data_IF_680916908231
#
_entry.id   IF_680916908231
#
_cell.length_a   1.000
_cell.length_b   1.000
_cell.length_c   1.000
_cell.angle_alpha   90.00
_cell.angle_beta   90.00
_cell.angle_gamma   90.00
#
_symmetry.space_group_name_H-M   'P 1'
#
loop_
_entity.id
_entity.type
_entity.pdbx_description
1 polymer ?
#
# COMPACT_ATOMS: atom_id res chain seq x y z
N UNK A 1 55.19 -62.49 26.80
CA UNK A 1 55.18 -62.60 25.42
C UNK A 1 54.32 -62.74 25.12
N UNK A 2 52.84 -62.46 25.32
CA UNK A 2 51.41 -62.31 24.81
C UNK A 2 50.86 -61.12 25.43
N UNK A 3 50.90 -60.32 24.96
CA UNK A 3 49.42 -60.00 23.77
C UNK A 3 48.47 -58.54 24.48
N UNK A 4 48.42 -57.37 24.44
CA UNK A 4 47.24 -56.48 25.17
C UNK A 4 46.08 -56.05 23.85
N UNK A 5 45.64 -56.91 23.64
CA UNK A 5 44.46 -56.47 22.81
C UNK A 5 43.35 -55.35 23.50
N UNK A 6 43.70 -54.11 22.53
CA UNK A 6 42.97 -53.17 22.66
C UNK A 6 41.95 -53.07 22.16
N UNK A 7 40.72 -53.22 22.70
CA UNK A 7 39.47 -53.69 22.32
C UNK A 7 38.93 -51.92 22.26
N UNK A 8 38.51 -51.28 20.65
CA UNK A 8 38.05 -50.13 20.71
C UNK A 8 36.62 -50.41 20.67
N UNK A 9 36.35 -49.44 21.44
CA UNK A 9 34.72 -49.77 21.71
C UNK A 9 34.24 -48.63 20.61
N UNK A 10 33.52 -49.25 19.63
CA UNK A 10 33.07 -48.83 18.76
C UNK A 10 31.60 -48.33 19.15
N UNK A 11 31.40 -47.18 18.79
CA UNK A 11 30.25 -45.73 19.10
C UNK A 11 29.11 -47.38 18.26
N UNK A 12 27.82 -47.61 19.10
CA UNK A 12 26.75 -48.43 18.33
C UNK A 12 25.87 -47.45 17.78
N UNK A 13 25.41 -47.73 16.62
CA UNK A 13 24.95 -47.25 15.47
C UNK A 13 23.24 -46.49 15.87
N UNK A 14 23.10 -46.60 17.16
CA UNK A 14 21.97 -45.58 18.11
C UNK A 14 22.54 -44.50 18.39
N UNK A 15 24.08 -44.40 18.66
CA UNK A 15 24.02 -42.94 19.08
C UNK A 15 24.92 -42.21 17.86
N UNK A 16 24.65 -42.57 16.66
CA UNK A 16 25.02 -41.64 15.22
C UNK A 16 23.83 -41.20 14.78
N UNK A 17 22.56 -42.21 14.78
CA UNK A 17 21.50 -42.02 15.01
C UNK A 17 20.90 -40.34 15.79
N UNK A 18 21.19 -40.44 16.82
CA UNK A 18 20.55 -39.52 18.13
C UNK A 18 21.58 -38.17 17.52
N UNK A 19 23.00 -38.70 17.37
CA UNK A 19 23.71 -36.84 16.70
C UNK A 19 23.47 -36.45 15.58
N UNK A 20 22.97 -37.85 14.09
CA UNK A 20 22.07 -36.93 13.64
C UNK A 20 21.01 -36.33 13.52
N UNK A 21 20.32 -36.65 14.63
CA UNK A 21 18.41 -36.38 14.98
C UNK A 21 18.98 -34.98 15.44
N UNK A 22 19.79 -34.36 16.24
CA UNK A 22 20.21 -33.65 16.95
C UNK A 22 20.80 -32.67 16.12
N UNK A 23 22.08 -32.73 15.13
CA UNK A 23 22.58 -31.76 14.74
C UNK A 23 21.74 -31.25 13.69
N UNK A 24 20.83 -32.32 13.38
CA UNK A 24 19.61 -31.90 12.02
C UNK A 24 18.38 -31.06 12.80
N UNK A 25 18.28 -31.21 14.21
CA UNK A 25 17.32 -30.72 14.89
C UNK A 25 18.10 -29.03 15.31
N UNK A 26 19.49 -28.86 15.24
CA UNK A 26 20.25 -28.13 15.58
C UNK A 26 20.63 -26.87 14.46
N UNK A 27 20.72 -27.23 12.88
CA UNK A 27 20.77 -27.16 11.92
C UNK A 27 19.22 -26.59 12.04
N UNK A 28 18.11 -27.03 11.64
CA UNK A 28 16.60 -26.49 11.92
C UNK A 28 16.89 -25.50 12.87
N UNK A 29 17.48 -25.66 13.89
CA UNK A 29 17.47 -23.79 14.59
C UNK A 29 18.24 -22.82 14.05
N UNK A 30 19.31 -23.17 14.31
CA UNK A 30 19.94 -22.27 13.47
C UNK A 30 19.81 -21.56 12.15
N UNK A 31 19.20 -22.41 11.18
CA UNK A 31 18.79 -21.56 10.27
C UNK A 31 17.62 -20.74 9.87
N UNK A 32 16.85 -20.52 11.14
CA UNK A 32 15.09 -20.21 11.69
C UNK A 32 15.18 -19.61 12.65
N UNK A 33 15.90 -18.62 13.24
CA UNK A 33 15.48 -17.36 14.42
C UNK A 33 15.34 -15.99 12.99
N UNK A 34 14.30 -16.17 12.15
CA UNK A 34 13.39 -14.87 11.84
C UNK A 34 12.54 -14.56 13.16
N UNK A 35 12.39 -15.09 14.43
CA UNK A 35 11.56 -14.72 15.50
C UNK A 35 12.63 -13.14 15.89
N UNK A 36 11.87 -12.69 15.98
CA UNK A 36 11.94 -11.35 17.24
C UNK A 36 11.63 -11.37 17.95
N UNK A 37 10.69 -11.53 19.04
CA UNK A 37 10.05 -11.72 19.80
C UNK A 37 9.81 -13.23 20.20
N UNK A 38 9.84 -13.56 21.56
CA UNK A 38 9.73 -14.82 21.92
C UNK A 38 7.96 -14.91 22.00
N UNK A 39 8.01 -16.60 21.06
CA UNK A 39 6.77 -17.10 20.54
C UNK A 39 6.57 -16.28 18.85
N UNK A 40 7.32 -16.07 18.99
CA UNK A 40 7.53 -15.28 17.06
C UNK A 40 7.73 -16.13 16.11
N UNK A 41 6.54 -16.96 15.23
CA UNK A 41 6.54 -17.93 14.30
C UNK A 41 7.20 -16.83 12.65
N UNK A 42 6.81 -16.00 12.76
CA UNK A 42 7.06 -15.39 11.08
C UNK A 42 8.84 -15.45 11.06
N UNK A 43 8.64 -15.43 9.53
CA UNK A 43 9.53 -16.07 8.46
C UNK A 43 10.33 -14.83 8.56
N UNK A 44 9.99 -13.89 8.52
CA UNK A 44 10.51 -12.51 7.41
C UNK A 44 11.23 -11.70 8.94
N UNK A 45 12.58 -11.40 8.38
CA UNK A 45 13.03 -10.26 9.12
C UNK A 45 12.46 -9.04 9.46
N UNK A 46 13.32 -8.51 10.57
CA UNK A 46 12.27 -6.73 11.09
C UNK A 46 12.16 -6.57 9.76
N UNK A 47 12.55 -6.12 8.81
CA UNK A 47 12.98 -5.06 8.19
C UNK A 47 11.45 -5.08 6.26
N UNK A 48 11.28 -6.14 6.62
CA UNK A 48 10.84 -6.56 5.60
C UNK A 48 8.93 -6.60 6.30
N UNK A 49 9.41 -7.16 7.31
CA UNK A 49 7.82 -6.92 8.34
C UNK A 49 7.46 -5.46 8.87
N UNK A 50 8.39 -4.76 8.69
CA UNK A 50 8.15 -3.00 8.81
C UNK A 50 7.60 -2.25 7.52
N UNK A 51 7.96 -2.62 6.21
CA UNK A 51 7.53 -3.03 4.78
C UNK A 51 6.41 -3.35 4.83
N UNK A 52 6.40 -4.36 5.20
CA UNK A 52 4.62 -5.22 5.04
C UNK A 52 3.86 -4.68 5.54
N UNK A 53 3.88 -3.99 7.25
CA UNK A 53 3.22 -3.39 7.62
C UNK A 53 2.32 -1.95 7.24
N UNK A 54 3.54 -1.38 6.46
CA UNK A 54 3.34 0.26 6.10
C UNK A 54 2.36 -0.22 4.59
N UNK A 55 2.37 -0.96 4.27
CA UNK A 55 2.09 -1.59 2.48
C UNK A 55 0.70 -1.96 3.05
N UNK A 56 0.11 -2.72 4.39
CA UNK A 56 -1.13 -2.91 5.00
C UNK A 56 -1.52 -1.53 5.43
N UNK A 57 -1.14 -0.88 5.55
CA UNK A 57 -1.60 0.11 6.19
C UNK A 57 -2.21 1.52 5.27
N UNK A 58 -0.94 1.57 4.26
CA UNK A 58 -1.58 1.91 3.04
C UNK A 58 -1.30 3.31 2.85
N UNK A 59 -1.52 4.08 1.67
CA UNK A 59 -2.03 3.74 0.33
C UNK A 59 -1.05 3.01 -0.47
N UNK A 60 0.23 3.57 -0.22
CA UNK A 60 1.35 3.00 -0.56
C UNK A 60 2.26 3.13 0.25
N UNK A 61 3.62 2.24 -0.21
CA UNK A 61 5.12 2.88 0.08
C UNK A 61 6.09 3.28 -1.16
N UNK A 62 6.54 4.36 -0.73
CA UNK A 62 7.49 5.16 -1.44
C UNK A 62 8.83 4.78 -1.54
N UNK A 63 9.87 4.58 -2.54
CA UNK A 63 11.46 4.37 -2.40
C UNK A 63 11.68 6.03 -2.06
N UNK A 64 11.29 6.73 -2.88
CA UNK A 64 11.41 7.97 -2.51
C UNK A 64 11.54 8.61 -0.82
N UNK A 65 10.15 7.94 -0.49
CA UNK A 65 10.10 8.74 0.95
C UNK A 65 10.71 7.90 1.98
N UNK A 66 10.63 6.25 1.69
CA UNK A 66 11.33 4.97 2.79
C UNK A 66 12.13 4.22 1.90
N UNK A 67 13.37 4.86 1.62
CA UNK A 67 14.07 4.19 0.94
C UNK A 67 14.78 3.16 1.48
N UNK A 68 14.96 2.68 2.91
CA UNK A 68 15.17 1.79 3.55
C UNK A 68 14.35 0.83 3.51
N UNK A 69 12.55 1.02 3.96
CA UNK A 69 12.05 0.19 3.80
C UNK A 69 11.16 -0.49 2.41
N UNK A 70 11.57 0.37 1.17
CA UNK A 70 11.68 -0.18 -0.12
C UNK A 70 13.01 -1.20 -0.49
N UNK A 71 14.16 -0.85 -0.15
CA UNK A 71 15.33 -1.64 -0.41
C UNK A 71 15.03 -2.77 0.43
N UNK A 72 14.34 -3.24 1.95
CA UNK A 72 14.20 -4.35 2.18
C UNK A 72 12.57 -4.86 1.51
N UNK A 73 12.11 -4.09 1.28
CA UNK A 73 10.42 -4.90 0.30
C UNK A 73 10.91 -5.46 -0.67
N UNK A 74 12.46 -4.60 -1.50
CA UNK A 74 12.96 -5.41 -3.00
C UNK A 74 13.54 -6.72 -2.43
N UNK A 75 14.64 -6.58 -1.18
CA UNK A 75 15.37 -7.59 -1.28
C UNK A 75 14.65 -9.37 -0.44
N UNK A 76 13.20 -8.99 0.02
CA UNK A 76 12.49 -10.17 0.37
C UNK A 76 10.91 -9.97 0.02
N UNK A 77 10.82 -9.82 -1.31
CA UNK A 77 9.50 -9.89 -1.94
C UNK A 77 9.04 -11.06 -2.14
N UNK A 78 9.35 -11.63 -2.17
CA UNK A 78 8.52 -13.27 -2.30
C UNK A 78 8.22 -13.22 -0.94
N UNK A 79 8.53 -13.61 0.23
CA UNK A 79 8.51 -13.41 1.65
C UNK A 79 6.80 -12.55 2.06
N UNK A 80 7.45 -11.27 1.77
CA UNK A 80 6.03 -10.13 1.72
C UNK A 80 5.29 -10.74 0.15
N UNK A 81 4.65 -11.31 -0.20
CA UNK A 81 4.08 -11.63 -0.94
C UNK A 81 3.45 -12.78 -0.59
N UNK A 82 4.31 -14.09 0.01
CA UNK A 82 3.46 -14.84 0.55
C UNK A 82 2.95 -14.78 1.40
N UNK A 83 2.95 -13.42 2.46
CA UNK A 83 2.46 -13.12 3.26
C UNK A 83 0.76 -12.27 3.51
N UNK A 84 0.85 -11.40 2.24
CA UNK A 84 -0.06 -10.74 1.79
C UNK A 84 -0.90 -11.64 0.82
N UNK A 85 -1.00 -12.57 0.20
CA UNK A 85 -1.64 -13.79 -0.16
C UNK A 85 -2.29 -14.59 0.57
N UNK A 86 -1.95 -14.95 1.74
CA UNK A 86 -2.78 -15.26 3.01
C UNK A 86 -3.46 -14.14 3.40
N UNK A 87 -3.65 -12.97 3.07
CA UNK A 87 -4.72 -11.80 3.51
C UNK A 87 -5.58 -11.37 2.28
N UNK A 88 -5.52 -12.30 1.43
CA UNK A 88 -6.10 -12.12 0.09
C UNK A 88 -5.89 -10.69 -0.50
N UNK A 89 -4.70 -10.40 -0.46
CA UNK A 89 -3.74 -9.67 -0.76
C UNK A 89 -2.70 -9.12 -2.13
N UNK A 90 -3.16 -8.41 -3.32
CA UNK A 90 -1.87 -8.78 -4.12
C UNK A 90 -0.82 -7.68 -3.92
N UNK A 91 0.29 -7.62 -3.84
CA UNK A 91 1.22 -6.76 -4.05
C UNK A 91 1.59 -6.44 -5.81
N UNK A 92 1.63 -4.83 -5.70
CA UNK A 92 1.94 -4.22 -7.09
C UNK A 92 3.49 -3.43 -6.91
N UNK A 93 4.04 -3.81 -7.69
CA UNK A 93 5.33 -2.85 -7.41
C UNK A 93 5.54 -2.17 -9.24
N UNK A 94 5.90 -1.15 -9.02
CA UNK A 94 6.84 -0.42 -10.18
C UNK A 94 8.22 0.35 -9.21
N UNK A 95 9.13 -0.56 -10.17
CA UNK A 95 10.18 -0.68 -9.87
C UNK A 95 11.07 0.99 -10.19
N UNK A 96 10.74 1.34 -11.39
CA UNK A 96 11.14 2.75 -12.03
C UNK A 96 10.66 3.85 -11.57
N UNK A 97 9.55 4.02 -10.59
CA UNK A 97 8.88 5.02 -9.86
C UNK A 97 8.99 5.04 -8.52
N UNK A 98 9.80 3.63 -8.17
CA UNK A 98 9.53 3.28 -6.65
C UNK A 98 8.65 3.44 -6.09
N UNK A 99 7.50 3.18 -6.44
CA UNK A 99 6.34 2.85 -5.67
C UNK A 99 5.97 1.05 -5.45
N UNK A 100 4.89 1.23 -4.10
CA UNK A 100 4.12 -0.44 -4.15
C UNK A 100 3.38 0.05 -3.70
N UNK A 101 2.05 -0.94 -3.52
CA UNK A 101 0.93 -0.65 -3.09
C UNK A 101 0.51 -2.40 -2.64
N UNK A 102 -0.74 -2.42 -2.08
CA UNK A 102 -1.62 -4.01 -2.40
C UNK A 102 -2.76 -3.39 -2.73
N UNK A 103 -3.31 -4.52 -3.42
CA UNK A 103 -4.95 -4.83 -3.92
C UNK A 103 -5.64 -6.11 -3.19
N UNK A 104 -6.88 -5.77 -3.33
CA UNK A 104 -7.22 -6.84 -2.89
C UNK A 104 -7.07 -8.04 -4.67
N UNK A 105 -7.12 -9.39 -4.16
CA UNK A 105 -6.90 -10.17 -4.91
C UNK A 105 -8.03 -11.01 -5.95
N UNK A 106 -8.13 -10.22 -7.01
CA UNK A 106 -9.63 -10.71 -8.24
C UNK A 106 -9.25 -12.23 -8.63
N UNK A 107 -9.91 -12.68 -8.36
CA UNK A 107 -10.39 -14.10 -8.83
C UNK A 107 -11.93 -14.66 -9.68
N UNK A 108 -11.81 -15.64 -10.02
CA UNK A 108 -13.28 -15.94 -10.47
C UNK A 108 -13.46 -17.48 -10.07
N UNK A 109 -12.27 -17.63 -9.35
CA UNK A 109 -12.28 -19.45 -8.76
C UNK A 109 -12.96 -20.01 -7.65
N UNK A 110 -12.61 -18.72 -6.88
CA UNK A 110 -13.65 -18.55 -5.41
C UNK A 110 -14.15 -16.88 -5.05
N UNK A 111 -15.05 -17.02 -4.69
CA UNK A 111 -15.44 -15.47 -3.70
C UNK A 111 -14.30 -15.35 -2.44
N UNK A 112 -13.43 -14.16 -3.15
CA UNK A 112 -12.45 -13.79 -1.99
C UNK A 112 -13.01 -12.81 -1.05
N UNK A 113 -12.62 -12.76 0.27
CA UNK A 113 -13.35 -11.54 0.93
C UNK A 113 -12.45 -10.19 0.70
N UNK A 114 -13.55 -9.36 0.77
CA UNK A 114 -12.43 -7.71 0.87
C UNK A 114 -11.63 -7.39 1.80
N UNK A 115 -10.19 -8.01 2.10
CA UNK A 115 -9.32 -7.20 3.32
C UNK A 115 -9.36 -5.85 3.17
N UNK A 116 -9.53 -5.46 2.16
CA UNK A 116 -9.26 -3.57 2.21
C UNK A 116 -11.00 -3.19 2.00
N UNK A 117 -11.34 -1.87 2.40
CA UNK A 117 -12.61 -1.56 2.40
C UNK A 117 -12.58 -1.04 1.16
N UNK A 118 -13.42 -0.77 0.36
CA UNK A 118 -13.47 -0.17 -0.99
C UNK A 118 -13.74 0.96 -1.04
N UNK A 119 -13.34 2.37 -1.23
CA UNK A 119 -14.03 3.46 -0.91
C UNK A 119 -14.48 4.16 -2.53
N UNK A 120 -16.10 4.12 -2.42
CA UNK A 120 -16.59 4.34 -3.76
C UNK A 120 -16.22 6.04 -3.78
N UNK A 121 -15.87 6.01 -4.87
CA UNK A 121 -15.08 7.15 -5.61
C UNK A 121 -16.68 8.07 -6.30
N UNK A 122 -16.88 9.55 -5.70
CA UNK A 122 -17.65 10.20 -6.63
C UNK A 122 -17.39 10.44 -8.00
N UNK A 123 -18.19 10.94 -9.18
CA UNK A 123 -18.22 11.49 -9.99
C UNK A 123 -16.98 12.20 -10.43
N UNK A 124 -17.07 12.87 -8.98
CA UNK A 124 -15.99 14.33 -9.25
C UNK A 124 -14.88 13.73 -8.96
N UNK A 125 -14.66 12.53 -7.77
CA UNK A 125 -13.09 12.26 -7.39
C UNK A 125 -12.96 11.45 -9.06
N UNK A 126 -13.79 10.78 -9.55
CA UNK A 126 -12.95 9.90 -10.85
C UNK A 126 -12.81 10.44 -11.80
N UNK A 127 -13.50 11.99 -11.96
CA UNK A 127 -13.23 12.60 -13.00
C UNK A 127 -11.75 13.31 -12.75
N UNK A 128 -12.15 13.84 -11.66
CA UNK A 128 -10.12 14.44 -10.92
C UNK A 128 -9.59 13.39 -11.15
N UNK A 129 -9.52 12.02 -10.92
CA UNK A 129 -8.06 11.48 -11.20
C UNK A 129 -7.89 11.09 -12.26
N UNK A 130 -8.84 11.26 -13.15
CA UNK A 130 -8.39 11.05 -14.60
C UNK A 130 -7.94 12.55 -15.45
N UNK A 131 -8.31 13.37 -15.17
CA UNK A 131 -7.76 14.63 -15.38
C UNK A 131 -6.00 14.66 -14.79
N UNK A 132 -5.71 14.13 -13.73
CA UNK A 132 -4.12 14.15 -12.77
C UNK A 132 -3.63 13.19 -13.38
N UNK A 133 -4.19 12.13 -13.98
CA UNK A 133 -3.37 11.11 -15.00
C UNK A 133 -2.99 11.68 -16.32
N UNK A 134 -4.18 12.21 -16.75
CA UNK A 134 -3.70 12.97 -18.04
C UNK A 134 -2.39 13.95 -17.96
N UNK A 135 -2.62 15.09 -17.50
CA UNK A 135 -1.60 15.83 -16.88
C UNK A 135 -0.23 14.86 -16.49
N UNK A 136 -0.09 13.98 -15.28
CA UNK A 136 1.09 13.10 -14.96
C UNK A 136 1.64 12.55 -16.57
N UNK A 137 0.78 11.73 -17.38
CA UNK A 137 1.28 11.14 -18.09
C UNK A 137 1.73 12.34 -19.76
N UNK A 138 1.00 13.74 -19.59
CA UNK A 138 1.36 14.61 -20.65
C UNK A 138 3.03 15.97 -20.36
N UNK A 139 3.30 15.54 -18.70
CA UNK A 139 4.29 16.09 -18.53
C UNK A 139 5.40 14.79 -18.08
N UNK A 140 5.46 13.74 -18.71
CA UNK A 140 6.50 12.70 -18.40
C UNK A 140 7.55 13.04 -19.30
N UNK A 141 8.53 12.78 -18.58
CA UNK A 141 10.22 13.30 -18.97
C UNK A 141 10.41 14.27 -18.38
N UNK A 142 9.71 15.58 -18.20
CA UNK A 142 10.78 16.46 -17.56
C UNK A 142 10.62 16.32 -15.72
N UNK A 143 9.91 15.18 -15.41
CA UNK A 143 10.51 15.24 -14.04
C UNK A 143 9.24 15.02 -13.27
N UNK A 144 9.29 16.06 -12.16
CA UNK A 144 8.36 15.62 -11.31
C UNK A 144 7.11 17.14 -11.83
N UNK A 145 5.89 16.58 -11.89
CA UNK A 145 4.51 17.24 -12.73
C UNK A 145 3.89 17.81 -11.59
N UNK A 146 4.47 19.08 -11.29
CA UNK A 146 3.13 20.16 -10.60
C UNK A 146 2.09 20.49 -11.26
N UNK A 147 1.20 20.64 -10.37
CA UNK A 147 -0.25 21.20 -11.04
C UNK A 147 -0.61 22.48 -10.45
N UNK A 148 -1.12 23.19 -10.80
CA UNK A 148 -2.22 24.46 -9.91
C UNK A 148 -3.72 23.76 -9.69
N UNK A 149 -4.16 24.02 -8.83
CA UNK A 149 -5.40 23.40 -8.34
C UNK A 149 -6.69 23.67 -9.10
N UNK A 150 -6.59 25.19 -9.90
CA UNK A 150 -7.19 25.56 -10.18
C UNK A 150 -7.52 25.54 -12.08
N UNK A 151 -6.20 25.03 -12.09
CA UNK A 151 -5.68 24.72 -13.56
C UNK A 151 -6.56 23.28 -13.88
N UNK A 152 -6.97 22.43 -12.50
CA UNK A 152 -7.08 20.76 -12.70
C UNK A 152 -8.99 21.12 -12.25
N UNK A 153 -9.12 22.30 -11.76
CA UNK A 153 -11.06 22.72 -11.73
C UNK A 153 -11.62 23.34 -13.13
N UNK A 154 -10.36 24.28 -13.77
CA UNK A 154 -10.87 24.40 -15.02
C UNK A 154 -11.33 22.94 -16.01
N UNK A 155 -10.33 22.31 -16.21
CA UNK A 155 -10.78 21.17 -16.58
C UNK A 155 -11.83 20.27 -16.38
N UNK A 156 -12.19 20.40 -15.12
CA UNK A 156 -13.36 20.24 -14.47
C UNK A 156 -14.75 20.59 -15.01
N UNK A 157 -14.53 21.46 -15.20
CA UNK A 157 -15.61 22.54 -15.73
C UNK A 157 -16.81 22.29 -16.71
N UNK A 158 -16.66 21.23 -17.41
CA UNK A 158 -17.43 20.78 -18.39
C UNK A 158 -18.32 19.75 -17.79
N UNK A 159 -17.82 19.59 -16.81
CA UNK A 159 -19.12 18.54 -15.98
C UNK A 159 -20.02 19.26 -15.14
N UNK A 160 -20.14 20.51 -15.09
CA UNK A 160 -21.31 21.27 -14.13
C UNK A 160 -22.23 21.14 -14.98
N UNK A 161 -23.47 20.31 -14.30
CA UNK A 161 -24.80 21.04 -15.01
C UNK A 161 -25.54 21.98 -14.60
N UNK A 162 -25.87 22.67 -16.10
CA UNK A 162 -26.85 23.98 -16.31
C UNK A 162 -27.78 24.53 -14.96
N UNK A 163 -27.87 23.45 -14.32
CA UNK A 163 -29.02 23.86 -13.42
C UNK A 163 -28.66 23.67 -11.77
N UNK A 164 -27.22 23.67 -11.61
CA UNK A 164 -26.71 23.88 -10.40
C UNK A 164 -26.18 25.03 -9.79
N UNK A 165 -26.46 25.71 -8.37
CA UNK A 165 -25.08 26.78 -8.30
C UNK A 165 -23.62 26.18 -8.11
N UNK A 166 -22.98 27.30 -8.80
CA UNK A 166 -21.59 27.51 -9.11
C UNK A 166 -20.78 27.17 -7.21
N UNK A 167 -21.41 27.82 -6.59
CA UNK A 167 -20.51 27.70 -5.41
C UNK A 167 -21.00 26.18 -4.93
N UNK A 168 -22.01 25.39 -4.96
CA UNK A 168 -21.90 23.77 -4.78
C UNK A 168 -20.90 23.21 -5.08
N UNK A 169 -20.73 23.20 -6.64
CA UNK A 169 -20.20 22.85 -7.85
C UNK A 169 -18.49 23.04 -7.12
N UNK A 170 -17.64 24.01 -6.72
CA UNK A 170 -17.02 24.60 -6.42
C UNK A 170 -16.35 23.71 -4.75
N UNK A 171 -17.42 23.52 -3.97
CA UNK A 171 -17.19 22.68 -2.53
C UNK A 171 -16.70 21.77 -3.34
N UNK A 172 -17.80 21.21 -4.10
CA UNK A 172 -17.78 19.63 -4.27
C UNK A 172 -16.12 19.26 -4.75
N UNK A 173 -15.63 20.20 -6.03
CA UNK A 173 -14.60 20.10 -6.41
C UNK A 173 -13.46 20.15 -5.28
N UNK A 174 -13.26 21.25 -4.53
CA UNK A 174 -12.35 21.57 -3.08
C UNK A 174 -12.76 20.28 -2.39
N UNK A 175 -13.73 19.16 -2.09
CA UNK A 175 -13.47 18.24 -1.70
C UNK A 175 -12.96 17.16 -2.15
N UNK A 176 -13.31 16.89 -3.52
CA UNK A 176 -12.56 15.76 -4.21
C UNK A 176 -11.11 15.98 -4.47
N UNK A 177 -10.43 17.21 -4.31
CA UNK A 177 -9.16 17.74 -4.17
C UNK A 177 -8.42 17.19 -3.10
N UNK A 178 -9.50 17.56 -2.17
CA UNK A 178 -8.94 17.00 -0.63
C UNK A 178 -8.99 15.63 -0.67
N UNK A 179 -9.76 14.77 -1.37
CA UNK A 179 -10.13 13.21 -1.07
C UNK A 179 -8.60 12.82 -1.89
N UNK A 180 -8.46 13.62 -3.05
CA UNK A 180 -6.62 12.59 -3.80
C UNK A 180 -5.81 13.45 -3.63
N UNK A 181 -5.59 14.53 -2.04
CA UNK A 181 -4.50 14.65 -1.52
C UNK A 181 -4.13 13.48 -0.11
N UNK A 182 -5.14 13.75 0.52
CA UNK A 182 -5.27 12.75 1.83
C UNK A 182 -6.11 11.09 2.08
N UNK A 183 -6.81 11.06 1.43
CA UNK A 183 -7.27 9.30 0.88
C UNK A 183 -6.30 8.86 0.35
N UNK A 184 -6.42 9.36 -1.38
CA UNK A 184 -5.75 8.68 -2.09
C UNK A 184 -4.06 8.54 -2.47
N UNK A 185 -3.62 10.07 -1.68
CA UNK A 185 -2.79 9.90 -1.81
C UNK A 185 -1.62 10.36 -3.13
N UNK A 186 -2.89 10.62 -3.83
CA UNK A 186 -2.36 10.89 -5.62
C UNK A 186 -1.73 12.30 -5.94
N UNK A 187 -1.65 13.05 -4.76
CA UNK A 187 -1.26 14.17 -4.93
C UNK A 187 -0.42 14.77 -3.75
N UNK A 188 0.14 15.51 -3.84
CA UNK A 188 0.91 16.27 -2.54
C UNK A 188 1.56 17.63 -3.05
N UNK A 189 1.39 18.68 -1.59
CA UNK A 189 2.08 19.59 -1.64
C UNK A 189 2.93 19.93 -2.41
N UNK A 190 3.41 21.06 -3.19
CA UNK A 190 4.35 21.77 -3.77
C UNK A 190 4.50 23.13 -3.90
N UNK A 191 5.32 23.56 -2.97
CA UNK A 191 5.69 24.87 -2.10
C UNK A 191 4.13 25.61 -2.33
N UNK A 192 3.76 26.85 -2.70
CA UNK A 192 2.35 27.09 -2.68
C UNK A 192 1.26 26.20 -2.03
N UNK A 193 0.23 27.08 -1.41
CA UNK A 193 -1.25 26.03 -0.62
C UNK A 193 -1.83 25.48 -2.10
N UNK A 194 -2.03 25.92 -3.57
CA UNK A 194 -2.92 25.99 -4.49
C UNK A 194 -2.12 24.87 -5.35
N UNK A 195 -0.81 24.66 -4.95
CA UNK A 195 -0.07 24.23 -6.24
C UNK A 195 0.22 22.58 -5.28
N UNK A 196 0.33 21.43 -6.28
CA UNK A 196 0.47 20.01 -6.30
C UNK A 196 1.23 19.55 -7.26
N UNK A 197 2.28 18.52 -6.74
CA UNK A 197 3.17 17.25 -7.52
C UNK A 197 1.62 16.51 -7.36
N UNK A 198 1.79 15.71 -8.72
CA UNK A 198 0.80 14.30 -9.11
C UNK A 198 1.83 13.08 -8.39
N UNK A 199 1.75 12.90 -7.96
CA UNK A 199 2.25 10.91 -7.44
C UNK A 199 2.33 10.35 -8.73
N UNK A 200 3.32 9.54 -8.78
CA UNK A 200 3.99 8.46 -9.96
C UNK A 200 2.51 7.36 -9.77
N UNK A 201 2.16 7.21 -8.57
CA UNK A 201 1.58 5.91 -7.97
C UNK A 201 0.15 5.92 -9.12
N UNK A 202 -0.44 7.22 -9.61
CA UNK A 202 -1.90 7.41 -10.21
C UNK A 202 -1.78 6.70 -11.59
N UNK A 203 -0.41 6.48 -11.96
CA UNK A 203 -0.40 5.44 -13.05
C UNK A 203 -0.67 3.75 -12.69
N UNK A 204 -0.45 3.30 -11.80
CA UNK A 204 -0.99 1.89 -11.25
C UNK A 204 -2.27 2.10 -10.46
N UNK A 205 -2.85 2.70 -10.00
CA UNK A 205 -4.53 3.03 -9.37
C UNK A 205 -5.38 2.91 -10.53
N UNK A 206 -5.02 3.18 -11.77
CA UNK A 206 -6.19 3.37 -12.18
C UNK A 206 -5.56 2.35 -13.54
N UNK A 207 -6.56 1.40 -13.94
CA UNK A 207 -6.39 0.61 -15.17
C UNK A 207 -6.60 1.31 -16.58
N UNK A 208 -6.05 1.28 -17.52
CA UNK A 208 -6.45 1.71 -18.74
C UNK A 208 -7.84 0.83 -18.89
N UNK A 209 -8.11 0.26 -18.90
CA UNK A 209 -9.51 -0.26 -19.44
C UNK A 209 -10.55 -0.15 -17.90
N UNK A 210 -10.16 0.48 -16.85
CA UNK A 210 -11.24 1.30 -16.22
C UNK A 210 -11.61 2.45 -16.78
N UNK A 211 -10.62 3.06 -17.54
CA UNK A 211 -10.54 4.14 -18.11
C UNK A 211 -11.74 4.37 -19.26
N UNK A 212 -12.06 3.49 -20.12
CA UNK A 212 -12.33 3.30 -21.08
C UNK A 212 -13.83 2.53 -20.85
N UNK A 213 -14.06 1.88 -19.73
CA UNK A 213 -15.95 1.57 -19.75
C UNK A 213 -15.97 2.73 -18.89
N UNK A 214 -15.34 3.42 -18.02
CA UNK A 214 -15.95 5.01 -17.41
C UNK A 214 -16.45 6.09 -18.63
N UNK A 215 -15.34 6.00 -19.15
CA UNK A 215 -15.47 6.88 -20.58
C UNK A 215 -16.27 6.92 -21.61
N UNK A 216 -17.09 5.47 -21.71
CA UNK A 216 -18.52 5.67 -22.32
C UNK A 216 -19.91 5.65 -21.50
N UNK A 217 -19.50 5.29 -20.20
CA UNK A 217 -20.79 5.49 -19.64
C UNK A 217 -20.74 6.81 -18.66
N UNK A 218 -19.40 7.57 -18.89
CA UNK A 218 -19.58 8.73 -18.79
C UNK A 218 -20.58 9.82 -19.36
N UNK A 219 -20.73 9.76 -20.69
CA UNK A 219 -21.87 10.29 -21.11
C UNK A 219 -23.49 10.35 -20.59
N UNK A 220 -23.29 8.74 -20.60
CA UNK A 220 -24.82 8.40 -19.77
C UNK A 220 -25.16 8.59 -18.69
N UNK A 221 -24.70 8.61 -17.51
CA UNK A 221 -23.93 8.99 -16.21
C UNK A 221 -24.06 10.50 -16.20
N UNK A 222 -23.93 11.45 -16.81
CA UNK A 222 -23.67 13.18 -16.42
C UNK A 222 -24.68 13.01 -16.57
N UNK A 223 -26.06 12.31 -17.26
CA UNK A 223 -27.38 12.95 -17.15
C UNK A 223 -28.32 12.50 -15.58
N UNK A 224 -27.40 11.23 -15.44
CA UNK A 224 -28.03 10.40 -13.86
C UNK A 224 -27.25 10.10 -12.52
N UNK A 225 -26.10 10.82 -12.71
CA UNK A 225 -25.53 11.17 -11.43
C UNK A 225 -25.02 9.46 -10.57
N UNK A 226 -24.55 8.74 -11.21
CA UNK A 226 -23.76 7.49 -10.65
C UNK A 226 -22.47 7.67 -10.03
N UNK A 227 -22.04 6.42 -8.99
CA UNK A 227 -21.08 6.38 -8.97
C UNK A 227 -20.17 4.90 -8.92
N UNK A 228 -18.91 5.39 -8.92
CA UNK A 228 -18.20 4.07 -9.09
C UNK A 228 -16.91 3.60 -8.27
N UNK A 229 -17.31 2.23 -8.13
CA UNK A 229 -16.77 1.74 -7.13
C UNK A 229 -14.88 1.21 -7.60
N UNK A 230 -14.04 1.98 -6.59
CA UNK A 230 -12.38 1.54 -6.73
C UNK A 230 -12.04 1.35 -5.37
N UNK A 231 -11.64 0.10 -5.39
CA UNK A 231 -10.64 -0.70 -4.70
C UNK A 231 -9.41 0.09 -3.88
N UNK A 232 -10.04 1.51 -3.25
CA UNK A 232 -8.33 1.91 -2.40
C UNK A 232 -8.93 1.41 -1.03
N UNK A 233 -7.14 1.22 -0.35
CA UNK A 233 -7.02 1.06 1.18
C UNK A 233 -7.04 2.55 2.00
N UNK A 234 -8.40 2.50 2.98
CA UNK A 234 -8.63 3.64 3.46
C UNK A 234 -7.60 3.50 4.48
N UNK A 235 -6.92 4.78 4.84
CA UNK A 235 -6.21 5.04 5.97
C UNK A 235 -7.01 5.68 6.83
N UNK A 236 -7.94 4.84 7.78
CA UNK A 236 -8.33 5.51 9.25
C UNK A 236 -7.41 5.32 10.23
N UNK A 237 -6.39 5.59 10.31
CA UNK A 237 -5.56 5.99 11.48
C UNK A 237 -5.05 7.37 12.01
N UNK A 238 -6.49 8.04 12.36
CA UNK A 238 -6.17 9.11 12.87
C UNK A 238 -6.94 8.69 13.99
N UNK A 239 -6.10 8.55 14.84
CA UNK A 239 -6.59 8.56 16.84
C UNK A 239 -5.42 8.85 17.49
N UNK A 240 -5.44 10.17 17.50
CA UNK A 240 -4.53 10.90 19.19
C UNK A 240 -4.63 12.16 18.61
N UNK A 241 -5.37 12.58 19.27
CA UNK A 241 -6.06 12.71 20.68
C UNK A 241 -6.41 13.30 21.33
N UNK A 242 -6.91 12.46 22.20
CA UNK A 242 -7.98 12.59 23.67
C UNK A 242 -6.49 12.84 24.57
N UNK A 243 -6.18 14.42 24.93
CA UNK A 243 -5.37 13.96 26.22
C UNK A 243 -6.32 13.85 27.47
N UNK A 244 -5.53 13.11 28.40
CA UNK A 244 -5.75 12.36 29.69
C UNK A 244 -6.53 13.67 30.66
N UNK A 245 -7.31 14.17 30.57
CA UNK A 245 -7.86 15.18 32.09
C UNK A 245 -7.08 14.40 32.90
N UNK A 246 -6.13 14.18 33.83
CA UNK A 246 -6.05 14.42 35.33
C UNK A 246 -5.54 15.06 35.92
N UNK A 247 -6.41 16.62 36.61
CA UNK A 247 -6.71 16.63 38.26
C UNK A 247 -5.55 17.30 38.79
N UNK A 248 -5.94 18.99 39.01
CA UNK A 248 -5.18 19.21 40.48
C UNK A 248 -4.63 19.26 40.80
N UNK A 249 -4.63 20.90 41.93
CA UNK A 249 -3.61 20.86 43.23
C UNK A 249 -2.27 21.56 43.63
N UNK A 250 -1.99 22.79 43.10
CA UNK A 250 -1.49 23.92 44.29
C UNK A 250 -1.77 24.96 44.40
N UNK A 251 -1.43 25.79 45.01
CA UNK A 251 -1.55 27.12 45.52
C UNK A 251 -1.93 28.19 44.56
N UNK A 252 -2.69 29.72 44.88
CA UNK A 252 -2.79 29.83 46.55
C UNK A 252 -3.74 30.68 46.75
#
# INVERSE_FOLDING_TARGET
MTDTTDEALEPGADAASAMAHYVSALHSSALHSSALWPGDTGVLGEQPRRALLELIKGPYLSGVKAPALWSALLADEAGIRSRLDELFLELVVDRVGEFAFVRNVSTTELKVPSAVRSAALSFLDTAMLLVLRQMLLAGEGEGRVIVGRDDVFEQLRVYRTADRDESDFAKRLNSSWLNMKNKLRVIHQAGAEDRAEISPVLRLIVDAEQIQAIGAEYKRIAAAGGVVQIDIADDELDRGDTDPDDSEEQTA
#
